data_IF_762872957622
#
_entry.id   IF_762872957622
#
_cell.length_a   1.000
_cell.length_b   1.000
_cell.length_c   1.000
_cell.angle_alpha   90.00
_cell.angle_beta   90.00
_cell.angle_gamma   90.00
#
_symmetry.space_group_name_H-M   'P 1'
#
loop_
_entity.id
_entity.type
_entity.pdbx_description
1 polymer ?
#
# COMPACT_ATOMS: atom_id res chain seq x y z
N UNK A 1 -0.98 6.08 8.96
CA UNK A 1 -1.74 6.58 8.16
C UNK A 1 -2.92 7.70 8.46
N UNK A 2 -3.01 7.20 10.15
CA UNK A 2 -3.59 8.28 10.80
C UNK A 2 -2.43 9.49 11.44
N UNK A 3 -3.28 10.59 11.25
CA UNK A 3 -2.10 11.90 11.17
C UNK A 3 -1.62 12.82 9.92
N UNK A 4 -1.60 11.70 8.68
CA UNK A 4 -0.78 12.27 7.80
C UNK A 4 -1.88 12.29 6.26
N UNK A 5 -2.48 13.66 6.01
CA UNK A 5 -3.05 14.04 5.29
C UNK A 5 -2.37 13.64 3.81
N UNK A 6 -3.31 13.05 2.81
CA UNK A 6 -3.25 12.63 1.79
C UNK A 6 -2.53 11.02 1.40
N UNK A 7 -2.32 10.55 3.00
CA UNK A 7 -1.20 8.79 2.34
C UNK A 7 -2.19 8.47 1.40
N UNK A 8 -3.59 7.70 1.82
CA UNK A 8 -4.41 6.90 1.37
C UNK A 8 -4.52 7.68 -0.56
N UNK A 9 -4.61 8.52 -0.97
CA UNK A 9 -4.10 9.25 -2.37
C UNK A 9 -2.70 9.07 -2.72
N UNK A 10 -1.99 8.92 -2.35
CA UNK A 10 -0.41 8.74 -2.96
C UNK A 10 -0.41 7.60 -2.67
N UNK A 11 -1.06 6.62 -1.54
CA UNK A 11 -1.73 4.93 -1.82
C UNK A 11 -2.00 4.72 -3.24
N UNK A 12 -3.07 4.89 -3.18
CA UNK A 12 -3.51 4.72 -4.47
C UNK A 12 -3.13 5.12 -5.53
N UNK A 13 -3.03 6.75 -6.11
CA UNK A 13 -2.11 6.98 -6.81
C UNK A 13 -0.80 6.27 -7.53
N UNK A 14 0.02 5.84 -6.86
CA UNK A 14 0.99 4.93 -6.83
C UNK A 14 0.76 3.73 -7.82
N UNK A 15 -0.10 3.00 -7.23
CA UNK A 15 -1.08 1.57 -7.75
C UNK A 15 -1.66 1.79 -9.29
N UNK A 16 -2.53 2.95 -8.95
CA UNK A 16 -3.14 3.30 -10.55
C UNK A 16 -1.99 4.15 -11.66
N UNK A 17 -1.36 4.66 -11.52
CA UNK A 17 -0.13 5.04 -12.34
C UNK A 17 0.54 3.89 -12.80
N UNK A 18 0.89 2.86 -12.33
CA UNK A 18 1.29 1.98 -12.67
C UNK A 18 0.82 0.46 -13.21
N UNK A 19 -0.93 0.73 -13.49
CA UNK A 19 -1.63 -0.40 -13.74
C UNK A 19 -1.86 -1.41 -12.78
N UNK A 20 -1.85 -1.40 -11.54
CA UNK A 20 -1.83 -1.94 -10.58
C UNK A 20 -3.25 -2.44 -9.87
N UNK A 21 -4.26 -3.56 -10.27
CA UNK A 21 -5.35 -3.40 -10.12
C UNK A 21 -5.48 -3.95 -8.45
N UNK A 22 -6.22 -3.19 -7.86
CA UNK A 22 -6.61 -3.67 -6.54
C UNK A 22 -8.31 -4.38 -6.26
N UNK A 23 -7.66 -5.93 -5.88
CA UNK A 23 -8.70 -6.90 -6.14
C UNK A 23 -9.88 -7.13 -4.79
N UNK A 24 -8.85 -6.72 -3.47
CA UNK A 24 -10.21 -6.30 -2.52
C UNK A 24 -9.14 -5.02 -1.75
N UNK A 25 -9.78 -4.89 -0.88
CA UNK A 25 -9.32 -3.75 0.28
C UNK A 25 -10.07 -4.31 1.75
N UNK A 26 -9.77 -4.15 2.60
CA UNK A 26 -9.67 -4.44 3.72
C UNK A 26 -9.28 -3.62 4.87
N UNK A 27 -10.17 -2.76 6.05
CA UNK A 27 -9.59 -1.76 6.69
C UNK A 27 -10.28 -2.24 7.67
N UNK A 28 -9.37 -2.11 9.09
CA UNK A 28 -9.36 -2.45 10.68
C UNK A 28 -10.21 -1.20 11.12
N UNK A 29 -11.14 -0.98 12.23
CA UNK A 29 -11.59 -0.21 12.46
C UNK A 29 -10.81 1.23 12.74
N UNK A 30 -9.44 0.51 13.13
CA UNK A 30 -8.58 1.60 13.86
C UNK A 30 -7.94 2.16 11.97
N UNK A 31 -7.98 3.34 11.71
CA UNK A 31 -6.82 3.86 10.79
C UNK A 31 -5.68 3.45 10.79
N UNK A 32 -5.15 2.71 11.19
CA UNK A 32 -3.85 2.29 11.68
C UNK A 32 -3.18 1.60 10.38
N UNK A 33 -4.87 0.96 10.14
CA UNK A 33 -3.92 -0.43 8.72
C UNK A 33 -5.22 -0.44 7.80
N UNK A 34 -4.77 -0.56 6.38
CA UNK A 34 -4.86 -0.75 5.20
C UNK A 34 -4.42 -2.00 4.24
N UNK A 35 -5.40 -3.28 4.69
CA UNK A 35 -4.99 -4.58 3.66
C UNK A 35 -5.60 -4.44 2.48
N UNK A 36 -4.66 -4.69 1.14
CA UNK A 36 -5.15 -4.63 -0.09
C UNK A 36 -4.72 -6.14 -0.76
N UNK A 37 -5.56 -6.78 -1.45
CA UNK A 37 -5.34 -7.64 -2.49
C UNK A 37 -5.28 -7.22 -3.69
N UNK A 38 -3.95 -7.80 -4.73
CA UNK A 38 -3.91 -7.64 -5.58
C UNK A 38 -3.18 -8.54 -6.34
N UNK A 39 -3.26 -8.59 -7.79
CA UNK A 39 -2.49 -9.74 -8.40
C UNK A 39 -1.16 -9.76 -8.27
N UNK A 40 -0.97 -11.83 -7.84
CA UNK A 40 0.18 -12.45 -7.39
C UNK A 40 1.68 -11.61 -8.18
N UNK A 41 1.62 -11.45 -9.52
CA UNK A 41 2.57 -10.87 -10.64
C UNK A 41 2.77 -9.72 -10.66
N UNK A 42 2.04 -8.48 -9.68
CA UNK A 42 2.10 -7.24 -9.25
C UNK A 42 2.70 -7.26 -7.91
N UNK A 43 2.61 -8.32 -6.93
CA UNK A 43 3.32 -7.87 -5.94
C UNK A 43 4.31 -7.19 -5.55
N UNK A 44 5.72 -7.81 -5.83
CA UNK A 44 6.79 -7.30 -6.23
C UNK A 44 7.24 -6.07 -6.28
N UNK A 45 6.51 -5.85 -7.27
CA UNK A 45 6.40 -4.41 -7.99
C UNK A 45 5.84 -3.39 -7.02
N UNK A 46 4.47 -3.28 -6.76
CA UNK A 46 3.85 -2.97 -5.93
C UNK A 46 4.23 -2.24 -4.40
N UNK A 47 4.56 -3.38 -4.24
CA UNK A 47 5.47 -3.28 -2.85
C UNK A 47 7.07 -2.50 -3.17
N UNK A 48 7.77 -2.38 -4.02
CA UNK A 48 9.02 -1.70 -4.59
C UNK A 48 8.38 -0.23 -4.75
N UNK A 49 7.71 0.10 -5.70
CA UNK A 49 6.97 1.23 -6.07
C UNK A 49 5.89 2.10 -4.41
N UNK A 50 5.54 1.38 -3.31
CA UNK A 50 5.01 1.85 -2.33
C UNK A 50 5.88 2.41 -1.44
N UNK A 51 7.00 1.55 -0.79
CA UNK A 51 7.85 1.84 -0.54
C UNK A 51 8.69 3.00 -0.79
N UNK A 52 8.89 2.58 -2.09
CA UNK A 52 9.50 4.25 -2.65
C UNK A 52 9.07 5.47 -2.37
N UNK A 53 7.71 5.57 -2.68
CA UNK A 53 6.72 6.40 -2.86
C UNK A 53 6.37 7.34 -1.27
N UNK A 54 6.28 6.03 0.07
CA UNK A 54 5.72 6.12 0.35
C UNK A 54 7.25 6.93 1.31
N UNK A 55 8.36 6.52 1.82
CA UNK A 55 9.60 6.58 2.57
C UNK A 55 9.70 5.65 3.78
N UNK A 56 8.66 4.36 3.24
CA UNK A 56 8.59 3.36 4.35
C UNK A 56 9.90 2.52 4.43
N UNK A 57 10.45 2.30 5.45
CA UNK A 57 11.23 1.22 5.68
C UNK A 57 10.59 -0.13 5.41
N UNK A 58 11.37 -1.08 5.21
CA UNK A 58 10.05 -2.45 5.15
C UNK A 58 10.64 -2.66 6.86
N UNK A 59 9.88 -2.78 7.62
CA UNK A 59 9.66 -4.02 9.14
C UNK A 59 9.82 -5.50 8.65
N UNK A 60 10.10 -6.48 8.15
CA UNK A 60 9.76 -7.68 8.72
C UNK A 60 9.50 -7.77 10.03
N UNK A 61 8.24 -8.04 10.62
CA UNK A 61 8.26 -8.34 12.26
C UNK A 61 8.24 -10.14 12.17
N UNK A 62 8.77 -10.81 11.51
CA UNK A 62 8.99 -12.55 11.18
C UNK A 62 10.29 -12.81 11.73
N UNK A 63 11.41 -12.01 13.01
CA UNK A 63 12.28 -12.22 13.72
C UNK A 63 11.42 -12.06 15.02
#
# INVERSE_FOLDING_TARGET
MVGVPGFSKRFFEVLSSNNINVIMITQASSEFSICIAIDSNDADLAKKLLMKSLNLKYHNKNK
#
